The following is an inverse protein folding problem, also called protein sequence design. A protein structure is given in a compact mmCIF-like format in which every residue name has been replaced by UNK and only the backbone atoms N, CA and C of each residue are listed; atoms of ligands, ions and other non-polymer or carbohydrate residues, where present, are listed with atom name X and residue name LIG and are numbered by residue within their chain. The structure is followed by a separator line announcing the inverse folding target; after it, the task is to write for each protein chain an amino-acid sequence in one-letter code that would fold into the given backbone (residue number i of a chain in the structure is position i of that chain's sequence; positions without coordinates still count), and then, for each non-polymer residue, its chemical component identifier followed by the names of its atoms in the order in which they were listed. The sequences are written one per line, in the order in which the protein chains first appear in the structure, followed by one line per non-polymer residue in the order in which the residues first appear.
data_IF_862034868920
#
_entry.id   IF_862034868920
#
_cell.length_a   1.000
_cell.length_b   1.000
_cell.length_c   1.000
_cell.angle_alpha   90.00
_cell.angle_beta   90.00
_cell.angle_gamma   90.00
#
_symmetry.space_group_name_H-M   'P 1'
#
loop_
_entity.id
_entity.type
_entity.pdbx_description
1 polymer ?
#
# COMPACT_ATOMS: atom_id res chain seq x y z
N UNK A 1 20.22 23.84 -19.73
CA UNK A 1 20.25 22.34 -20.52
C UNK A 1 19.40 21.98 -19.31
N UNK A 2 20.25 21.33 -18.60
CA UNK A 2 19.53 20.27 -17.39
C UNK A 2 19.16 20.77 -15.98
N UNK A 3 19.23 22.14 -15.80
CA UNK A 3 18.16 23.12 -14.87
C UNK A 3 17.01 23.22 -15.57
N UNK A 4 16.93 23.68 -17.03
CA UNK A 4 15.64 24.08 -17.80
C UNK A 4 14.76 22.53 -17.95
N UNK A 5 15.34 21.02 -17.97
CA UNK A 5 15.32 19.74 -17.88
C UNK A 5 14.42 19.15 -16.78
N UNK A 6 15.02 19.55 -15.66
CA UNK A 6 15.09 18.89 -14.01
C UNK A 6 13.17 20.27 -13.95
N UNK A 7 13.65 21.34 -14.24
CA UNK A 7 12.09 22.35 -14.04
C UNK A 7 11.09 21.73 -14.68
N UNK A 8 10.86 21.57 -15.75
CA UNK A 8 10.25 20.86 -16.16
C UNK A 8 9.56 19.62 -16.15
N UNK A 9 10.79 18.42 -15.96
CA UNK A 9 10.18 16.90 -14.87
C UNK A 9 9.61 17.77 -13.77
N UNK A 10 9.74 19.05 -13.08
CA UNK A 10 9.21 18.76 -11.45
C UNK A 10 7.97 19.74 -11.93
N UNK A 11 7.96 20.44 -12.97
CA UNK A 11 6.48 20.67 -13.58
C UNK A 11 5.46 19.42 -13.66
N UNK A 12 5.53 18.56 -14.43
CA UNK A 12 5.16 16.87 -14.90
C UNK A 12 4.93 16.27 -13.54
N UNK A 13 5.90 16.45 -12.60
CA UNK A 13 5.35 15.74 -11.72
C UNK A 13 4.76 16.29 -10.28
N UNK A 14 4.34 17.48 -10.87
CA UNK A 14 3.61 18.53 -9.99
C UNK A 14 1.60 18.37 -10.60
N UNK A 15 2.08 18.24 -11.84
CA UNK A 15 0.43 17.77 -12.53
C UNK A 15 -0.09 17.00 -12.10
N UNK A 16 -1.12 16.94 -10.98
CA UNK A 16 -1.71 15.56 -10.83
C UNK A 16 -1.74 15.82 -9.16
N UNK A 17 -0.39 16.09 -8.69
CA UNK A 17 -0.51 15.80 -6.62
C UNK A 17 -0.73 17.09 -6.59
N UNK A 18 -2.29 17.11 -6.05
CA UNK A 18 -2.79 18.14 -5.18
C UNK A 18 -2.12 18.14 -3.87
N UNK A 19 -2.21 19.33 -3.18
CA UNK A 19 -1.40 19.39 -1.53
C UNK A 19 -2.03 18.70 -0.37
N UNK A 20 -3.49 18.67 -0.73
CA UNK A 20 -4.54 17.33 -0.21
C UNK A 20 -4.22 15.82 -0.47
N UNK A 21 -3.48 15.30 -1.54
CA UNK A 21 -3.13 14.34 -1.92
C UNK A 21 -1.62 14.08 -1.28
N UNK A 22 -0.85 14.96 -1.44
CA UNK A 22 0.40 14.60 -0.48
C UNK A 22 -0.07 14.42 1.20
N UNK A 23 -0.79 15.36 1.49
CA UNK A 23 -1.03 15.49 2.73
C UNK A 23 -1.63 14.00 3.23
N UNK A 24 -2.45 13.44 2.24
CA UNK A 24 -2.86 12.17 2.31
C UNK A 24 -2.04 11.27 2.63
N UNK A 25 -1.25 10.83 1.36
CA UNK A 25 -0.36 10.27 0.95
C UNK A 25 1.01 9.98 2.88
N UNK A 26 1.30 11.00 3.27
CA UNK A 26 2.16 11.45 4.23
C UNK A 26 1.44 10.88 5.57
N UNK A 27 -0.07 10.86 5.63
CA UNK A 27 -0.74 10.64 6.56
C UNK A 27 -0.73 9.22 6.53
N UNK A 28 -1.13 8.42 5.69
CA UNK A 28 -1.11 7.20 5.45
C UNK A 28 0.25 6.39 5.81
N UNK A 29 1.41 6.68 5.33
CA UNK A 29 2.54 6.34 5.30
C UNK A 29 3.05 6.89 6.86
N UNK A 30 2.68 7.26 7.50
CA UNK A 30 2.93 7.40 8.95
C UNK A 30 2.06 6.57 10.10
N UNK A 31 0.86 6.24 9.64
CA UNK A 31 -0.15 5.23 10.48
C UNK A 31 0.55 4.37 9.89
N UNK A 32 0.77 3.96 8.95
CA UNK A 32 1.17 2.28 8.43
C UNK A 32 2.36 1.88 9.10
N UNK A 33 3.95 2.72 9.03
CA UNK A 33 4.54 2.71 9.30
C UNK A 33 4.75 2.40 10.85
N UNK A 34 4.16 3.62 11.28
CA UNK A 34 3.92 2.87 12.71
C UNK A 34 3.23 2.08 13.48
N UNK A 35 2.32 1.22 12.56
CA UNK A 35 1.92 -0.17 13.22
C UNK A 35 2.79 -0.81 12.45
N UNK A 36 3.42 -1.10 11.73
CA UNK A 36 4.53 -1.75 11.28
C UNK A 36 5.89 -1.58 12.75
N UNK A 37 6.60 -0.67 12.59
CA UNK A 37 7.17 -0.97 14.07
C UNK A 37 6.59 -1.15 15.26
N UNK A 38 5.71 -1.03 15.56
CA UNK A 38 5.38 -1.09 16.82
C UNK A 38 4.72 -2.68 17.21
N UNK A 39 3.90 -2.84 16.04
CA UNK A 39 3.12 -3.78 16.45
C UNK A 39 4.00 -5.30 15.23
N UNK A 40 4.38 -5.18 14.15
CA UNK A 40 4.56 -6.25 13.49
C UNK A 40 5.97 -6.70 13.65
N UNK A 41 7.33 -5.83 13.92
CA UNK A 41 8.43 -6.13 13.90
C UNK A 41 8.20 -6.91 15.72
N UNK A 42 7.71 -6.39 16.50
CA UNK A 42 7.47 -7.50 18.00
C UNK A 42 6.89 -8.64 17.72
N UNK A 43 5.88 -8.89 16.82
CA UNK A 43 5.43 -9.93 17.51
C UNK A 43 5.73 -11.28 16.70
N UNK A 44 6.39 -10.82 15.51
CA UNK A 44 6.69 -11.56 14.13
C UNK A 44 5.19 -11.93 13.40
N UNK A 45 4.55 -11.49 13.19
CA UNK A 45 2.83 -11.76 12.71
C UNK A 45 3.81 -10.48 11.16
N UNK A 46 4.05 -11.54 10.36
CA UNK A 46 4.63 -11.14 9.00
C UNK A 46 3.25 -10.92 7.69
N UNK A 47 3.01 -10.18 7.11
CA UNK A 47 2.40 -9.69 6.06
C UNK A 47 2.90 -11.37 4.94
N UNK A 48 1.70 -11.50 3.96
CA UNK A 48 2.10 -12.00 3.22
C UNK A 48 2.71 -11.67 1.90
N UNK A 49 2.56 -11.68 0.42
CA UNK A 49 2.92 -11.19 -0.65
C UNK A 49 4.77 -10.89 -0.77
N UNK A 50 5.07 -9.65 -1.54
CA UNK A 50 6.29 -9.60 -1.52
C UNK A 50 7.27 -9.52 -0.37
N UNK A 51 6.85 -9.20 0.88
CA UNK A 51 7.72 -9.11 1.56
C UNK A 51 7.61 -10.41 2.20
N UNK A 52 7.01 -11.71 2.03
CA UNK A 52 6.94 -13.18 2.52
C UNK A 52 7.29 -14.03 1.34
N UNK A 53 7.32 -13.39 0.49
CA UNK A 53 8.00 -13.80 -1.06
C UNK A 53 9.75 -13.85 -0.55
N UNK A 54 10.32 -12.65 -0.23
CA UNK A 54 11.45 -12.20 0.12
C UNK A 54 12.22 -12.93 1.48
N UNK A 55 11.03 -13.07 2.46
CA UNK A 55 11.53 -14.26 3.42
C UNK A 55 11.80 -15.41 2.91
N UNK A 56 10.72 -16.24 2.19
CA UNK A 56 11.16 -17.33 1.55
C UNK A 56 12.10 -17.76 0.50
N UNK A 57 12.38 -16.44 -0.15
CA UNK A 57 13.93 -16.74 -0.92
C UNK A 57 14.69 -16.46 -0.10
N UNK A 58 15.06 -15.81 0.63
CA UNK A 58 16.41 -15.60 2.33
C UNK A 58 16.25 -16.98 2.99
N UNK A 59 15.11 -17.64 3.33
CA UNK A 59 15.35 -19.31 3.94
C UNK A 59 15.75 -20.38 2.98
N UNK A 60 15.75 -20.11 1.82
CA UNK A 60 15.84 -21.03 0.88
C UNK A 60 17.08 -21.07 0.17
N UNK A 61 17.37 -19.72 -0.25
CA UNK A 61 18.85 -19.65 -0.79
C UNK A 61 19.67 -18.96 -0.47
N UNK A 62 19.83 -18.56 1.18
CA UNK A 62 20.52 -18.04 2.14
C UNK A 62 20.73 -16.54 1.21
N UNK A 63 19.99 -15.81 0.46
CA UNK A 63 20.33 -14.25 0.09
C UNK A 63 20.04 -13.15 0.83
N UNK A 64 20.53 -12.49 0.90
CA UNK A 64 20.13 -11.24 1.98
C UNK A 64 19.26 -10.82 1.50
N UNK A 65 18.32 -10.08 2.08
CA UNK A 65 17.21 -9.42 1.88
C UNK A 65 17.21 -8.35 1.28
N UNK A 66 18.51 -7.75 1.40
CA UNK A 66 18.79 -6.19 1.00
C UNK A 66 19.20 -6.39 -0.18
N UNK A 67 19.50 -7.60 -0.84
CA UNK A 67 19.60 -7.65 -2.86
C UNK A 67 18.16 -8.12 -3.02
N UNK A 68 17.42 -8.79 -2.25
CA UNK A 68 16.12 -9.63 -3.15
C UNK A 68 15.10 -8.52 -2.88
N UNK A 69 15.09 -7.54 -1.91
CA UNK A 69 14.02 -6.73 -2.43
C UNK A 69 13.86 -5.86 -2.96
N UNK A 70 14.99 -4.98 -3.13
CA UNK A 70 14.71 -4.27 -4.53
C UNK A 70 14.55 -5.03 -6.18
N UNK A 71 15.29 -6.37 -6.08
CA UNK A 71 14.91 -6.75 -7.36
C UNK A 71 13.33 -7.12 -7.55
N UNK A 72 12.50 -7.74 -6.29
CA UNK A 72 11.32 -7.73 -6.26
C UNK A 72 10.39 -6.27 -6.61
N UNK A 73 10.73 -5.70 -5.95
CA UNK A 73 10.38 -4.41 -5.89
C UNK A 73 10.02 -4.01 -7.28
N UNK A 74 11.47 -3.67 -8.14
CA UNK A 74 12.01 -3.53 -9.04
C UNK A 74 10.93 -4.53 -10.07
N UNK A 75 10.55 -5.60 -10.36
CA UNK A 75 10.02 -6.49 -10.92
C UNK A 75 8.71 -5.70 -10.48
N UNK A 76 8.11 -5.89 -9.29
CA UNK A 76 6.23 -5.40 -9.34
C UNK A 76 6.35 -3.97 -9.96
N UNK A 77 7.00 -3.33 -9.88
CA UNK A 77 6.86 -1.62 -10.46
C UNK A 77 7.00 -1.65 -11.89
N UNK A 78 7.79 -2.21 -12.59
CA UNK A 78 7.79 -2.59 -13.98
C UNK A 78 6.54 -2.63 -14.56
N UNK A 79 6.13 -4.36 -13.92
CA UNK A 79 4.66 -4.44 -14.08
C UNK A 79 3.26 -3.87 -13.90
N UNK A 80 3.59 -2.75 -12.68
CA UNK A 80 2.55 -1.54 -12.54
C UNK A 80 3.11 -0.79 -13.38
N UNK A 81 4.41 -0.07 -14.02
CA UNK A 81 4.28 1.03 -15.40
C UNK A 81 3.40 -0.01 -16.49
N UNK A 82 4.19 -1.13 -16.52
CA UNK A 82 2.98 -1.56 -17.91
C UNK A 82 1.30 -1.57 -17.73
N UNK A 83 1.03 -1.67 -16.79
CA UNK A 83 -0.59 -1.86 -16.59
C UNK A 83 -1.44 -0.80 -16.31
N UNK A 84 -0.92 0.14 -15.23
CA UNK A 84 -1.25 1.29 -14.43
C UNK A 84 -0.75 2.53 -14.70
N UNK A 85 0.36 2.51 -15.91
CA UNK A 85 0.87 3.69 -16.28
C UNK A 85 2.06 4.56 -15.63
N UNK A 86 2.05 5.61 -15.65
CA UNK A 86 3.21 6.72 -15.63
C UNK A 86 3.24 7.38 -13.91
N UNK A 87 1.55 7.65 -14.26
CA UNK A 87 1.40 8.71 -13.26
C UNK A 87 0.88 7.34 -11.76
N UNK A 88 0.81 6.46 -11.59
CA UNK A 88 0.84 5.06 -10.51
C UNK A 88 2.10 5.31 -10.09
N UNK A 89 3.64 5.17 -10.84
CA UNK A 89 4.30 5.05 -10.22
C UNK A 89 5.25 6.52 -10.02
N UNK A 90 4.80 7.53 -10.33
CA UNK A 90 5.10 8.91 -10.05
C UNK A 90 4.32 9.02 -8.71
N UNK A 91 2.97 8.27 -7.86
CA UNK A 91 2.71 8.64 -6.68
C UNK A 91 3.00 7.47 -5.82
N UNK A 92 3.89 6.32 -6.47
CA UNK A 92 4.06 5.09 -5.61
C UNK A 92 5.48 5.72 -5.58
N UNK A 93 6.65 6.29 -6.20
CA UNK A 93 7.61 6.60 -5.47
C UNK A 93 7.85 7.95 -4.26
N UNK A 94 6.36 8.66 -4.31
CA UNK A 94 6.74 9.78 -3.25
C UNK A 94 6.09 8.87 -2.15
N UNK A 95 5.32 8.02 -1.88
CA UNK A 95 4.69 7.46 -1.29
C UNK A 95 5.66 6.39 -0.42
N UNK A 96 6.63 6.07 -1.03
CA UNK A 96 7.73 5.16 -0.69
C UNK A 96 8.97 5.93 -0.15
N UNK A 97 8.97 7.04 -0.55
CA UNK A 97 9.73 7.63 -0.12
C UNK A 97 9.47 8.60 1.29
N UNK A 98 7.89 8.83 1.26
CA UNK A 98 7.44 9.18 2.59
C UNK A 98 7.22 7.72 3.88
N UNK A 99 7.24 6.72 3.14
CA UNK A 99 7.20 5.45 4.01
C UNK A 99 8.08 4.91 4.91
N UNK A 100 9.60 5.09 3.96
CA UNK A 100 10.77 5.14 4.05
C UNK A 100 11.01 6.00 5.18
N UNK A 101 11.10 7.36 5.24
CA UNK A 101 11.16 8.14 6.00
C UNK A 101 10.71 8.24 7.29
N UNK A 102 9.26 7.94 7.55
CA UNK A 102 8.70 7.61 8.55
C UNK A 102 9.15 6.45 9.42
N UNK A 103 9.33 5.76 8.87
CA UNK A 103 9.94 4.02 9.13
C UNK A 103 11.17 4.90 9.79
N UNK A 104 12.26 5.25 9.68
CA UNK A 104 13.25 5.41 9.92
C UNK A 104 12.90 6.83 11.12
N UNK A 105 12.15 7.53 11.12
CA UNK A 105 11.91 8.52 12.10
C UNK A 105 11.26 7.12 13.41
N UNK A 106 10.93 6.17 13.23
CA UNK A 106 9.89 5.74 13.88
C UNK A 106 11.21 4.77 14.86
N UNK A 107 12.38 4.30 14.03
CA UNK A 107 13.68 3.79 14.39
C UNK A 107 14.30 4.21 15.36
N UNK A 108 14.10 5.99 15.12
CA UNK A 108 14.82 6.77 16.51
C UNK A 108 13.89 6.65 17.85
N UNK A 109 13.07 5.85 17.93
CA UNK A 109 11.80 5.84 19.18
C UNK A 109 11.79 4.31 19.83
N UNK A 110 12.06 4.13 21.05
CA UNK A 110 12.05 3.15 21.33
C UNK A 110 10.45 2.91 21.19
N UNK A 111 9.84 1.48 21.18
CA UNK A 111 8.66 1.05 20.75
C UNK A 111 7.41 2.05 21.81
N UNK A 112 6.39 2.36 21.13
CA UNK A 112 5.71 3.42 22.00
C UNK A 112 4.16 2.39 22.72
N UNK A 113 3.98 1.31 21.57
CA UNK A 113 2.92 0.49 22.12
C UNK A 113 3.36 -0.61 23.13
N UNK A 114 2.65 -0.95 23.97
CA UNK A 114 3.03 -2.04 25.14
C UNK A 114 3.41 -4.10 24.08
N UNK A 115 3.90 -4.52 24.47
CA UNK A 115 4.25 -5.77 24.09
C UNK A 115 3.08 -6.47 23.66
N UNK A 116 2.61 -6.84 22.89
CA UNK A 116 1.48 -7.69 22.18
C UNK A 116 2.27 -8.72 21.72
N UNK A 117 3.09 -9.40 21.94
CA UNK A 117 4.43 -10.39 21.87
C UNK A 117 3.21 -11.85 22.80
N UNK A 118 2.21 -11.70 23.81
CA UNK A 118 1.48 -12.54 24.27
C UNK A 118 0.24 -12.63 24.02
N UNK A 119 0.11 -11.62 23.23
CA UNK A 119 -1.88 -11.09 22.66
C UNK A 119 -1.68 -11.25 20.89
N UNK A 120 -1.36 -12.74 20.35
CA UNK A 120 -0.73 -12.82 19.03
C UNK A 120 -2.47 -12.22 18.14
N UNK A 121 -3.49 -12.40 18.36
CA UNK A 121 -4.76 -12.30 18.13
C UNK A 121 -4.81 -10.34 17.83
N UNK A 122 -4.86 -10.12 19.39
CA UNK A 122 -5.30 -8.49 19.35
C UNK A 122 -3.83 -8.06 17.98
N UNK A 123 -2.56 -8.37 18.31
CA UNK A 123 -2.10 -7.62 17.65
C UNK A 123 -1.98 -7.84 16.09
N UNK A 124 -2.52 -9.18 15.70
CA UNK A 124 -2.87 -9.50 14.46
C UNK A 124 -4.50 -8.37 14.01
N UNK A 125 -5.19 -8.00 14.56
CA UNK A 125 -6.21 -7.46 14.73
C UNK A 125 -5.74 -5.98 14.67
N UNK A 126 -4.72 -5.44 15.32
CA UNK A 126 -4.41 -4.00 15.50
C UNK A 126 -3.33 -3.27 14.53
N UNK A 127 -2.39 -5.01 14.34
CA UNK A 127 -1.89 -4.68 12.79
C UNK A 127 -2.41 -4.54 11.52
N UNK A 128 -3.57 -5.22 11.16
CA UNK A 128 -4.27 -5.22 9.81
C UNK A 128 -5.16 -3.75 10.12
N UNK A 129 -5.58 -3.62 10.98
CA UNK A 129 -5.95 -1.94 11.48
C UNK A 129 -4.94 -0.61 10.43
N UNK A 130 -4.19 -0.67 11.27
CA UNK A 130 -2.78 0.13 11.02
C UNK A 130 -2.04 0.15 9.36
N UNK A 131 -2.35 -1.32 8.74
CA UNK A 131 -1.94 -1.45 7.59
C UNK A 131 -3.14 -0.54 6.58
N UNK A 132 -4.23 -1.51 6.66
CA UNK A 132 -5.05 -1.31 6.07
C UNK A 132 -6.00 0.24 5.84
N UNK A 133 -5.92 1.11 6.84
CA UNK A 133 -6.37 2.11 7.19
C UNK A 133 -4.90 2.86 6.14
N UNK A 134 -3.67 2.58 6.82
CA UNK A 134 -2.35 3.57 6.14
C UNK A 134 -2.11 3.12 4.54
N UNK A 135 -1.88 2.28 4.20
CA UNK A 135 -1.95 1.63 3.09
C UNK A 135 -3.40 1.61 2.55
N UNK A 136 -4.53 1.88 2.70
CA UNK A 136 -5.47 2.46 1.99
C UNK A 136 -5.92 3.71 1.29
N UNK A 137 -5.08 4.81 2.67
CA UNK A 137 -5.15 6.01 2.25
C UNK A 137 -4.12 6.53 1.35
N UNK A 138 -2.76 5.95 0.85
CA UNK A 138 -1.90 5.47 -0.43
C UNK A 138 -2.73 5.35 -1.50
N UNK A 139 -3.13 4.36 -1.45
CA UNK A 139 -4.25 3.42 -2.52
C UNK A 139 -5.12 4.55 -3.08
N UNK A 140 -5.59 4.91 -2.40
CA UNK A 140 -7.04 5.94 -2.56
C UNK A 140 -6.17 6.96 -3.32
N UNK A 141 -4.88 7.28 -3.02
CA UNK A 141 -4.14 8.77 -3.74
C UNK A 141 -3.50 8.07 -5.05
N UNK A 142 -3.91 6.84 -5.65
CA UNK A 142 -3.35 5.79 -6.95
C UNK A 142 -1.89 5.90 -7.02
N UNK A 143 -1.47 5.14 -5.57
CA UNK A 143 0.31 5.52 -5.78
C UNK A 143 0.29 3.67 -4.75
N UNK A 144 0.90 3.28 -4.85
CA UNK A 144 1.32 1.86 -3.61
C UNK A 144 1.99 2.53 -2.52
N UNK A 145 2.73 1.99 -1.67
CA UNK A 145 3.15 2.22 -0.26
C UNK A 145 4.87 0.98 -0.79
N UNK A 146 4.85 -0.16 -1.67
CA UNK A 146 5.64 -0.76 -1.95
C UNK A 146 5.73 -1.66 -3.02
N UNK A 147 6.39 -2.40 -3.76
CA UNK A 147 6.18 -3.36 -4.44
C UNK A 147 4.86 -4.56 -4.04
N UNK A 148 4.62 -4.71 -3.07
CA UNK A 148 3.42 -5.18 -2.56
C UNK A 148 1.93 -4.91 -3.43
N UNK A 149 1.71 -3.96 -2.64
CA UNK A 149 0.64 -3.21 -3.20
C UNK A 149 0.46 -2.80 -4.59
N UNK A 150 1.77 -2.90 -5.31
CA UNK A 150 1.91 -2.02 -7.06
C UNK A 150 1.72 -3.72 -7.72
N UNK A 151 1.84 -5.43 -6.99
CA UNK A 151 1.66 -6.14 -7.14
C UNK A 151 -0.28 -6.53 -7.28
N UNK A 152 -0.57 -6.63 -6.15
CA UNK A 152 -1.58 -6.28 -5.96
C UNK A 152 -3.02 -5.91 -6.85
N UNK A 153 -2.14 -4.68 -6.73
CA UNK A 153 -3.00 -3.49 -7.80
C UNK A 153 -2.87 -3.75 -9.18
N UNK A 154 -1.71 -4.17 -9.57
CA UNK A 154 -1.67 -4.88 -11.01
C UNK A 154 -2.35 -5.87 -11.43
N UNK A 155 -2.28 -7.06 -10.66
CA UNK A 155 -3.09 -8.22 -10.49
C UNK A 155 -4.84 -7.99 -10.55
N UNK A 156 -5.24 -6.81 -10.08
CA UNK A 156 -6.54 -6.79 -9.98
C UNK A 156 -7.06 -5.89 -10.78
N UNK A 157 -6.59 -5.07 -11.64
CA UNK A 157 -6.19 -4.50 -12.87
C UNK A 157 -6.85 -5.28 -14.08
N UNK A 158 -5.56 -6.14 -14.27
CA UNK A 158 -5.45 -7.24 -15.08
C UNK A 158 -7.26 -8.62 -15.33
N UNK A 159 -7.04 -8.86 -14.09
CA UNK A 159 -8.20 -9.70 -13.65
C UNK A 159 -9.35 -9.14 -13.42
N UNK A 160 -9.27 -7.72 -13.46
CA UNK A 160 -10.83 -7.06 -13.25
C UNK A 160 -11.50 -7.44 -11.70
N UNK A 161 -10.50 -8.11 -10.36
CA UNK A 161 -10.55 -8.19 -9.66
C UNK A 161 -10.93 -7.30 -8.30
N UNK A 162 -11.84 -7.66 -7.64
CA UNK A 162 -11.67 -6.71 -6.49
C UNK A 162 -10.66 -6.61 -5.59
N UNK A 163 -10.25 -5.61 -5.26
CA UNK A 163 -8.49 -4.85 -4.52
C UNK A 163 -8.32 -5.76 -3.33
N UNK A 164 -9.10 -6.13 -2.51
CA UNK A 164 -9.26 -7.14 -1.23
C UNK A 164 -8.90 -8.36 -1.83
N UNK A 165 -9.63 -9.21 -3.10
CA UNK A 165 -9.23 -10.45 -3.77
C UNK A 165 -8.10 -10.53 -3.84
N UNK A 166 -7.31 -9.35 -4.70
CA UNK A 166 -5.96 -9.71 -5.28
C UNK A 166 -4.84 -9.49 -4.38
N UNK A 167 -5.37 -9.01 -2.83
CA UNK A 167 -4.38 -8.99 -2.18
C UNK A 167 -4.54 -10.25 -1.40
N UNK A 168 -5.57 -10.65 -0.89
CA UNK A 168 -5.82 -12.16 -0.49
C UNK A 168 -5.43 -13.29 -1.49
N UNK A 169 -5.40 -13.14 -2.47
CA UNK A 169 -4.75 -14.12 -3.29
C UNK A 169 -2.95 -14.06 -3.41
N UNK A 170 -2.35 -12.87 -3.90
CA UNK A 170 -1.15 -12.97 -3.45
C UNK A 170 -0.59 -13.53 -2.35
N UNK A 171 -0.57 -12.88 -1.14
CA UNK A 171 -0.68 -12.83 0.52
C UNK A 171 -1.05 -14.46 0.72
N UNK A 172 -2.20 -15.40 0.52
CA UNK A 172 -2.20 -16.41 0.74
C UNK A 172 -1.19 -17.29 0.18
N UNK A 173 -0.88 -17.24 -1.06
CA UNK A 173 -0.27 -17.94 -1.59
C UNK A 173 0.85 -18.20 -1.09
N UNK A 174 1.73 -16.75 -0.71
CA UNK A 174 3.14 -16.68 -0.27
C UNK A 174 2.92 -17.60 1.16
N UNK A 175 2.22 -16.88 1.83
CA UNK A 175 1.42 -17.94 3.06
C UNK A 175 1.98 -19.24 3.41
N UNK A 176 0.89 -19.84 2.17
CA UNK A 176 0.75 -20.95 2.09
C UNK A 176 2.18 -22.17 1.72
N UNK A 177 2.94 -20.87 1.06
CA UNK A 177 4.58 -21.56 0.71
C UNK A 177 5.19 -21.23 2.13
N UNK A 178 5.51 -20.45 2.82
CA UNK A 178 5.77 -20.11 4.22
C UNK A 178 5.71 -21.03 4.90
N UNK A 179 4.65 -21.96 5.13
CA UNK A 179 4.52 -23.27 5.77
C UNK A 179 5.62 -24.03 6.07
N UNK A 180 6.70 -23.97 5.07
CA UNK A 180 7.61 -25.13 5.21
C UNK A 180 9.33 -24.47 6.16
N UNK A 181 8.55 -22.69 6.49
CA UNK A 181 9.72 -23.05 7.68
C UNK A 181 8.53 -22.13 8.98
N UNK A 182 7.68 -21.46 8.72
CA UNK A 182 7.08 -20.46 10.14
C UNK A 182 5.83 -21.30 10.01
N UNK A 183 5.90 -21.77 11.76
CA UNK A 183 4.65 -22.30 12.12
C UNK A 183 3.35 -21.54 12.14
N UNK A 184 2.54 -23.30 11.90
CA UNK A 184 0.91 -22.81 11.33
C UNK A 184 0.18 -21.73 12.60
N UNK A 185 0.77 -21.89 13.44
CA UNK A 185 0.21 -21.02 14.48
C UNK A 185 0.07 -19.43 14.16
N UNK A 186 1.10 -19.11 13.40
CA UNK A 186 1.30 -17.76 12.85
C UNK A 186 1.01 -17.38 12.01
N UNK A 187 0.74 -18.30 10.92
CA UNK A 187 0.50 -17.98 9.55
C UNK A 187 -0.87 -17.53 9.89
N UNK A 188 -1.74 -18.25 10.88
CA UNK A 188 -3.35 -18.45 11.14
C UNK A 188 -3.38 -16.82 11.52
N UNK A 189 -2.28 -16.01 12.68
CA UNK A 189 -2.48 -14.78 12.56
C UNK A 189 -2.35 -13.75 11.76
N UNK A 190 -1.36 -14.37 10.63
CA UNK A 190 -1.01 -13.70 9.40
C UNK A 190 -2.02 -13.47 8.73
N UNK A 191 -2.45 -14.47 8.55
CA UNK A 191 -4.38 -14.08 7.50
C UNK A 191 -5.51 -13.67 8.34
N UNK A 192 -5.15 -13.36 9.14
CA UNK A 192 -6.45 -12.49 10.48
C UNK A 192 -5.66 -11.07 9.86
N UNK A 193 -4.56 -10.68 9.79
CA UNK A 193 -3.73 -9.11 9.45
C UNK A 193 -4.12 -9.12 8.11
N UNK A 194 -4.34 -10.01 7.00
CA UNK A 194 -3.80 -9.80 5.81
C UNK A 194 -5.55 -9.98 5.46
N UNK A 195 -6.19 -10.50 6.37
CA UNK A 195 -8.07 -10.39 5.68
C UNK A 195 -8.59 -9.09 6.16
N UNK A 196 -7.79 -8.61 7.59
CA UNK A 196 -8.56 -7.18 7.87
C UNK A 196 -8.37 -6.54 7.31
N UNK A 197 -7.04 -6.14 6.81
CA UNK A 197 -5.80 -5.09 5.75
C UNK A 197 -6.46 -4.83 4.87
N UNK A 198 -6.49 -5.87 4.20
CA UNK A 198 -7.10 -5.78 2.51
C UNK A 198 -8.24 -5.43 2.14
N UNK A 199 -9.54 -6.06 3.23
CA UNK A 199 -10.90 -5.56 3.05
C UNK A 199 -10.89 -3.74 3.40
N UNK A 200 -9.90 -3.52 4.21
CA UNK A 200 -9.83 -2.03 4.75
C UNK A 200 -9.26 -1.25 3.87
N UNK A 201 -8.59 -1.92 2.98
CA UNK A 201 -7.91 -1.01 1.81
C UNK A 201 -9.02 -1.01 0.99
N UNK A 202 -9.66 -2.12 0.36
CA UNK A 202 -10.87 -2.34 -0.25
C UNK A 202 -11.92 -1.14 -0.20
N UNK A 203 -12.26 -0.94 1.02
CA UNK A 203 -13.63 -0.21 1.80
C UNK A 203 -12.59 1.56 1.36
N UNK A 204 -11.97 1.75 1.85
CA UNK A 204 -11.15 2.85 1.82
C UNK A 204 -11.05 3.30 -0.01
N UNK A 205 -10.30 2.86 -0.58
CA UNK A 205 -11.10 2.89 -2.44
C UNK A 205 -11.74 3.10 -2.43
N UNK A 206 -12.99 2.29 -2.25
CA UNK A 206 -14.49 2.52 -2.93
C UNK A 206 -14.59 3.47 -2.51
N UNK A 207 -14.90 4.20 -1.54
CA UNK A 207 -15.63 5.64 -0.16
C UNK A 207 -14.62 6.45 -1.75
N UNK A 208 -13.76 6.36 -2.85
CA UNK A 208 -13.07 7.29 -3.36
C UNK A 208 -14.27 7.21 -4.98
N UNK A 209 -14.34 6.09 -4.82
CA UNK A 209 -15.46 6.22 -6.28
C UNK A 209 -16.58 6.24 -6.24
N UNK A 210 -17.32 6.37 -5.11
CA UNK A 210 -18.48 6.78 -4.63
C UNK A 210 -17.74 8.57 -4.75
N UNK A 211 -17.43 8.97 -3.87
CA UNK A 211 -17.33 10.72 -3.82
C UNK A 211 -16.82 11.39 -5.67
N UNK A 212 -16.21 10.50 -6.30
CA UNK A 212 -15.84 11.36 -7.46
C UNK A 212 -17.29 11.14 -8.30
N UNK A 213 -18.14 9.95 -8.13
CA UNK A 213 -19.23 9.71 -8.83
C UNK A 213 -19.97 10.71 -8.67
N UNK A 214 -20.43 11.30 -7.48
CA UNK A 214 -21.54 12.16 -6.94
C UNK A 214 -20.98 13.56 -7.57
N UNK A 215 -19.87 13.64 -7.13
CA UNK A 215 -18.84 15.04 -7.10
C UNK A 215 -19.36 15.17 -9.15
N UNK A 216 -19.07 14.54 -9.85
CA UNK A 216 -19.61 14.53 -11.40
C UNK A 216 -20.34 14.43 -11.61
N UNK A 217 -21.79 13.80 -10.73
CA UNK A 217 -23.24 14.17 -10.85
C UNK A 217 -23.87 15.25 -11.05
N UNK A 218 -23.55 16.53 -9.76
CA UNK A 218 -23.83 17.48 -9.38
C UNK A 218 -22.96 18.65 -10.31
N UNK A 219 -21.75 18.26 -10.72
CA UNK A 219 -20.90 19.09 -12.02
C UNK A 219 -21.94 18.97 -13.54
N UNK A 220 -22.76 17.83 -13.60
CA UNK A 220 -23.44 17.77 -14.62
C UNK A 220 -24.85 18.56 -14.92
N UNK A 221 -25.20 18.02 -13.12
CA UNK A 221 -26.54 18.63 -12.90
C UNK A 221 -26.46 20.29 -13.09
N UNK A 222 -25.11 21.24 -12.49
CA UNK A 222 -24.76 22.62 -12.66
C UNK A 222 -24.75 22.81 -13.75
N UNK A 223 -24.11 22.51 -14.61
CA UNK A 223 -23.66 22.78 -16.42
C UNK A 223 -25.12 22.65 -17.25
N UNK A 224 -26.34 21.84 -16.79
CA UNK A 224 -27.80 21.43 -16.92
C UNK A 224 -28.69 22.66 -16.39
N UNK A 225 -28.30 22.96 -15.89
CA UNK A 225 -29.47 24.03 -15.01
C UNK A 225 -28.98 25.77 -15.12
N UNK A 226 -27.33 25.41 -15.46
CA UNK A 226 -26.64 27.12 -16.01
C UNK A 226 -27.51 27.06 -17.23
N UNK A 227 -27.49 26.16 -18.62
CA UNK A 227 -28.40 25.98 -19.73
C UNK A 227 -29.83 26.61 -19.38
N UNK A 228 -30.07 25.93 -19.24
CA UNK A 228 -31.84 26.13 -18.85
C UNK A 228 -32.23 27.22 -18.30
N UNK A 229 -30.89 28.12 -17.95
CA UNK A 229 -31.43 29.65 -17.72
C UNK A 229 -30.95 31.04 -18.71
N UNK A 230 -30.99 30.37 -19.95
CA UNK A 230 -30.41 31.78 -20.83
C UNK A 230 -31.30 31.03 -22.08
N UNK A 231 -32.65 30.96 -21.73
CA UNK A 231 -33.82 31.03 -23.08
C UNK A 231 -34.79 32.61 -22.36
#
# INVERSE_FOLDING_TARGET
MLLSYISELWNKVKEGLTVKKILLIMLGAMIYTFGVHNIHQRTNITEGGVIGLMLLIEHWLQMSPAYITPILDLACYLLAFKFLGGNFIKVSIISTMFVSGFYKIWELFPPMLPDLSEYPLIAAVLGGIFVGVGVGLIVRQGGSSGGDDALALTISHILHWRLSRAYLFTDTVVLVLSLTYIPVARIVFSLITVNLSSLLIDWIQEYRSQETGIEKCYATEAVDTGRAGRV
#
